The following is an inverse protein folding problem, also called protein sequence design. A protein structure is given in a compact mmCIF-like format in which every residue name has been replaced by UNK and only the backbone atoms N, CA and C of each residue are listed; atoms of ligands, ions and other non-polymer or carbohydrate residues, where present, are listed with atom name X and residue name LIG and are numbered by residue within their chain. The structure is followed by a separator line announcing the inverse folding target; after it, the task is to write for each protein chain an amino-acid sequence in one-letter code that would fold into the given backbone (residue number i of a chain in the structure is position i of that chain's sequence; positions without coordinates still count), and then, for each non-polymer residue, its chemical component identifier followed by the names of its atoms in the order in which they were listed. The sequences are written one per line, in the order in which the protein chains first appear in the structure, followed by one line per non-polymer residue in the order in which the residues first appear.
data_IF_900378830598
#
_entry.id   IF_900378830598
#
_cell.length_a   1.000
_cell.length_b   1.000
_cell.length_c   1.000
_cell.angle_alpha   90.00
_cell.angle_beta   90.00
_cell.angle_gamma   90.00
#
_symmetry.space_group_name_H-M   'P 1'
#
loop_
_entity.id
_entity.type
_entity.pdbx_description
1 polymer ?
#
# COMPACT_ATOMS: atom_id res chain seq x y z
N UNK A 1 8.49 3.69 62.85
CA UNK A 1 7.99 4.52 61.90
C UNK A 1 8.21 4.39 60.80
N UNK A 2 6.95 4.12 59.77
CA UNK A 2 6.52 3.36 58.61
C UNK A 2 8.24 3.72 57.47
N UNK A 3 8.31 1.81 56.52
CA UNK A 3 8.29 1.98 54.91
C UNK A 3 7.36 0.85 55.12
N UNK A 4 6.24 0.47 54.67
CA UNK A 4 5.35 -0.54 54.27
C UNK A 4 5.47 -0.34 52.55
N UNK A 5 5.59 -1.48 51.78
CA UNK A 5 6.20 -1.57 50.92
C UNK A 5 4.79 -1.84 50.12
N UNK A 6 4.45 -0.73 49.15
CA UNK A 6 3.40 -1.01 48.00
C UNK A 6 4.16 -1.20 46.48
N UNK A 7 4.06 -2.75 46.99
CA UNK A 7 4.05 -3.77 45.26
C UNK A 7 3.18 -4.15 45.02
N UNK A 8 1.51 -3.08 44.43
CA UNK A 8 0.74 -3.53 44.35
C UNK A 8 0.96 -4.39 42.75
N UNK A 9 0.38 -5.73 43.00
CA UNK A 9 0.17 -6.69 41.44
C UNK A 9 -0.13 -6.01 39.96
N UNK A 10 0.72 -5.64 38.81
CA UNK A 10 0.12 -5.89 38.02
C UNK A 10 0.48 -7.42 37.52
N UNK A 11 -0.79 -7.46 36.67
CA UNK A 11 -0.85 -8.64 36.33
C UNK A 11 0.09 -8.75 35.11
N UNK A 12 0.59 -9.76 34.53
CA UNK A 12 2.00 -10.04 33.44
C UNK A 12 0.96 -9.44 31.89
N UNK A 13 1.51 -8.60 31.62
CA UNK A 13 1.15 -8.43 30.32
C UNK A 13 1.00 -9.42 29.10
N UNK A 14 -0.62 -9.63 28.83
CA UNK A 14 -0.96 -10.49 28.07
C UNK A 14 -0.26 -10.06 27.01
N UNK A 15 0.57 -11.25 26.06
CA UNK A 15 1.08 -10.55 24.49
C UNK A 15 0.10 -10.14 23.75
N UNK A 16 -0.27 -9.55 23.46
CA UNK A 16 -1.82 -9.11 21.95
C UNK A 16 -0.63 -9.21 21.04
N UNK A 17 -1.58 -10.79 19.93
CA UNK A 17 -1.71 -11.75 19.20
C UNK A 17 -1.82 -10.25 18.00
N UNK A 18 -1.39 -10.67 16.93
CA UNK A 18 -1.37 -10.00 16.04
C UNK A 18 -2.53 -9.79 15.63
N UNK A 19 -3.28 -8.87 15.14
CA UNK A 19 -4.88 -8.88 14.22
C UNK A 19 -4.77 -9.62 13.17
N UNK A 20 -5.74 -10.63 13.66
CA UNK A 20 -5.88 -11.57 12.34
C UNK A 20 -6.35 -10.82 11.08
N UNK A 21 -5.17 -11.01 10.39
CA UNK A 21 -5.66 -10.59 8.71
C UNK A 21 -6.86 -10.95 7.75
N UNK A 22 -7.53 -9.74 7.97
CA UNK A 22 -8.79 -9.44 7.19
C UNK A 22 -8.72 -9.71 6.05
N UNK A 23 -9.09 -10.85 5.57
CA UNK A 23 -9.57 -11.83 4.54
C UNK A 23 -10.25 -10.69 3.59
N UNK A 24 -10.23 -10.07 2.65
CA UNK A 24 -10.83 -9.17 1.50
C UNK A 24 -11.78 -10.39 0.47
N UNK A 25 -12.89 -10.50 1.00
CA UNK A 25 -13.87 -11.33 -0.05
C UNK A 25 -14.19 -10.48 -1.21
N UNK A 26 -13.82 -9.10 -1.46
CA UNK A 26 -14.49 -8.62 -2.46
C UNK A 26 -13.29 -7.83 -3.75
N UNK A 27 -13.93 -7.66 -4.74
CA UNK A 27 -12.91 -7.24 -5.85
C UNK A 27 -12.23 -6.33 -4.95
N UNK A 28 -10.92 -6.42 -4.85
CA UNK A 28 -9.34 -5.26 -4.43
C UNK A 28 -9.05 -4.60 -5.86
N UNK A 29 -9.39 -3.18 -5.89
CA UNK A 29 -9.24 -1.83 -6.35
C UNK A 29 -7.95 -1.74 -5.95
N UNK A 30 -6.90 -0.88 -7.09
CA UNK A 30 -5.71 0.04 -6.93
C UNK A 30 -5.94 1.16 -7.45
N UNK A 31 -5.15 2.32 -6.49
CA UNK A 31 -4.87 3.47 -7.54
C UNK A 31 -4.04 3.90 -6.81
N UNK A 32 -2.74 4.53 -7.34
CA UNK A 32 -1.15 5.03 -7.02
C UNK A 32 -1.62 6.37 -7.10
N UNK A 33 -1.33 7.13 -5.98
CA UNK A 33 -1.19 8.30 -6.16
C UNK A 33 -0.97 8.74 -4.32
N UNK A 34 -0.13 9.41 -4.38
CA UNK A 34 1.06 10.32 -5.55
C UNK A 34 2.09 9.23 -6.03
N UNK A 35 2.39 9.52 -7.04
CA UNK A 35 4.17 9.19 -7.21
C UNK A 35 4.68 10.38 -7.95
N UNK A 36 6.02 10.04 -7.46
CA UNK A 36 7.04 10.64 -7.44
C UNK A 36 7.81 10.21 -7.86
N UNK A 37 8.94 11.06 -9.10
CA UNK A 37 10.10 10.47 -9.91
C UNK A 37 11.12 11.07 -9.25
N UNK A 38 12.12 10.36 -9.01
CA UNK A 38 13.60 11.24 -8.34
C UNK A 38 14.76 11.56 -9.38
N UNK A 39 15.19 12.14 -8.94
CA UNK A 39 16.56 12.74 -10.14
C UNK A 39 17.55 11.65 -10.80
N UNK A 40 17.43 10.16 -9.85
CA UNK A 40 17.82 9.10 -10.30
C UNK A 40 17.40 8.57 -11.51
N UNK A 41 15.47 8.93 -11.56
CA UNK A 41 14.90 8.16 -12.51
C UNK A 41 14.26 6.92 -11.90
N UNK A 42 14.27 6.88 -10.01
CA UNK A 42 13.65 6.20 -9.70
C UNK A 42 12.04 6.67 -9.07
N UNK A 43 11.05 5.43 -9.08
CA UNK A 43 9.78 6.00 -9.02
C UNK A 43 9.34 5.34 -7.55
N UNK A 44 9.10 6.04 -6.25
CA UNK A 44 8.31 6.33 -5.36
C UNK A 44 6.65 6.13 -5.26
N UNK A 45 5.81 5.33 -4.97
CA UNK A 45 4.52 5.10 -5.57
C UNK A 45 3.73 4.62 -4.45
N UNK A 46 2.86 5.58 -3.91
CA UNK A 46 1.69 5.14 -2.99
C UNK A 46 0.48 4.27 -3.64
N UNK A 47 0.55 3.86 -3.41
CA UNK A 47 -0.44 2.20 -3.74
C UNK A 47 -1.67 2.27 -2.83
N UNK A 48 -2.29 2.90 -2.95
CA UNK A 48 -4.10 2.82 -2.36
C UNK A 48 -4.66 1.45 -2.46
N UNK A 49 -5.08 0.86 -1.32
CA UNK A 49 -5.71 -0.27 -1.68
C UNK A 49 -6.95 -0.51 -1.29
N UNK A 50 -8.28 -0.40 -2.30
CA UNK A 50 -9.71 -0.04 -2.34
C UNK A 50 -10.65 -1.71 -2.24
N UNK A 51 -11.33 -1.19 -1.59
CA UNK A 51 -12.88 -2.47 -1.71
C UNK A 51 -14.08 -1.74 -1.92
N UNK A 52 -14.55 -2.69 -2.80
CA UNK A 52 -16.04 -1.98 -2.97
C UNK A 52 -17.02 -2.14 -2.15
N UNK A 53 -17.33 -1.28 -1.76
CA UNK A 53 -18.52 -0.90 -0.80
C UNK A 53 -19.75 -1.11 -1.16
N UNK A 54 -20.06 -1.51 -2.31
CA UNK A 54 -21.51 -1.21 -2.69
C UNK A 54 -21.63 -0.35 -3.30
N UNK A 55 -22.68 0.28 -2.20
CA UNK A 55 -23.74 1.67 -2.17
C UNK A 55 -22.81 3.06 -2.23
N UNK A 56 -21.41 3.01 -1.72
CA UNK A 56 -20.44 4.00 -1.31
C UNK A 56 -19.57 3.67 -2.41
N UNK A 57 -19.21 3.23 -3.39
CA UNK A 57 -18.55 2.59 -4.24
C UNK A 57 -17.08 2.17 -3.54
N UNK A 58 -15.89 2.39 -4.08
CA UNK A 58 -14.55 1.91 -3.80
C UNK A 58 -13.94 2.62 -2.62
N UNK A 59 -13.89 2.15 -1.43
CA UNK A 59 -12.99 2.58 -0.14
C UNK A 59 -11.86 2.13 -0.15
N UNK A 60 -11.27 3.09 0.29
CA UNK A 60 -9.38 3.05 1.11
C UNK A 60 -9.39 2.18 2.16
N UNK A 61 -8.92 1.16 1.78
CA UNK A 61 -9.02 0.22 3.38
C UNK A 61 -7.49 0.44 4.36
N UNK A 62 -6.07 0.96 2.91
CA UNK A 62 -4.70 0.80 3.86
C UNK A 62 -4.09 1.79 2.35
N UNK A 63 -2.86 2.19 2.59
CA UNK A 63 -1.59 2.53 1.53
C UNK A 63 -0.68 2.16 1.75
N UNK A 64 -0.20 1.30 0.48
CA UNK A 64 1.06 1.14 0.96
C UNK A 64 2.06 2.12 0.23
N UNK A 65 3.35 2.40 0.31
CA UNK A 65 4.50 2.82 -0.19
C UNK A 65 5.49 1.95 -0.92
N UNK A 66 5.66 2.06 -2.28
CA UNK A 66 6.35 1.33 -2.99
C UNK A 66 7.38 1.80 -3.81
N UNK A 67 8.69 1.26 -3.37
CA UNK A 67 9.61 2.03 -4.06
C UNK A 67 10.50 1.12 -5.09
N UNK A 68 10.13 1.74 -7.10
CA UNK A 68 11.08 1.23 -7.71
C UNK A 68 12.43 1.69 -8.29
N UNK A 69 13.56 1.04 -8.27
CA UNK A 69 14.80 1.34 -8.63
C UNK A 69 14.61 2.00 -10.30
N UNK A 70 15.55 2.55 -10.42
CA UNK A 70 15.46 3.48 -11.89
C UNK A 70 15.61 2.52 -12.81
N UNK A 71 16.19 1.13 -13.06
CA UNK A 71 16.33 0.06 -13.60
C UNK A 71 14.90 -0.78 -13.98
N UNK A 72 14.42 -0.79 -12.92
CA UNK A 72 12.40 -0.86 -13.25
C UNK A 72 12.13 -0.28 -13.78
N UNK A 73 11.91 1.11 -13.08
CA UNK A 73 11.17 2.47 -13.17
C UNK A 73 11.50 3.05 -15.13
N UNK A 74 12.59 2.65 -15.24
CA UNK A 74 12.83 2.59 -16.96
C UNK A 74 11.69 1.73 -17.51
N UNK A 75 10.69 0.91 -16.84
CA UNK A 75 9.76 -0.11 -17.91
C UNK A 75 8.49 1.12 -17.66
N UNK A 76 8.17 1.51 -16.76
CA UNK A 76 6.94 2.39 -16.46
C UNK A 76 7.13 3.71 -17.31
N UNK A 77 8.08 4.31 -17.30
CA UNK A 77 8.29 5.54 -17.65
C UNK A 77 8.31 5.07 -19.20
N UNK A 78 8.83 4.49 -20.16
CA UNK A 78 8.98 3.93 -21.26
C UNK A 78 7.53 3.46 -21.65
N UNK A 79 6.37 3.20 -21.11
CA UNK A 79 4.81 2.88 -21.42
C UNK A 79 4.46 4.29 -22.62
N UNK A 80 3.97 3.37 -23.13
CA UNK A 80 2.92 4.89 -24.52
C UNK A 80 1.37 4.59 -24.14
N UNK A 81 0.73 5.87 -23.80
CA UNK A 81 -0.44 6.10 -23.69
C UNK A 81 -1.40 5.72 -24.51
N UNK A 82 -1.88 4.90 -24.06
CA UNK A 82 -3.57 5.00 -24.96
C UNK A 82 -4.32 5.52 -25.68
N UNK A 83 -4.72 6.17 -26.91
CA UNK A 83 -5.58 7.04 -27.06
C UNK A 83 -6.74 7.19 -26.01
N UNK A 84 -7.14 8.68 -25.96
CA UNK A 84 -7.56 9.06 -24.14
C UNK A 84 -6.99 8.48 -23.11
N UNK A 85 -6.34 8.01 -22.77
CA UNK A 85 -5.67 7.66 -21.52
C UNK A 85 -4.43 9.35 -21.01
N UNK A 86 -5.04 9.75 -19.89
CA UNK A 86 -4.19 10.68 -19.14
C UNK A 86 -2.74 9.55 -18.46
N UNK A 87 -1.45 10.75 -18.60
CA UNK A 87 -0.16 9.94 -18.35
C UNK A 87 -0.25 9.39 -16.88
N UNK A 88 -1.20 10.19 -15.78
CA UNK A 88 -1.20 9.70 -14.72
C UNK A 88 -2.01 8.17 -14.65
N UNK A 89 -3.21 7.85 -15.60
CA UNK A 89 -3.43 6.80 -15.56
C UNK A 89 -2.68 5.16 -16.18
N UNK A 90 -1.98 6.18 -16.93
CA UNK A 90 -0.61 4.89 -17.70
C UNK A 90 0.13 4.60 -16.40
N UNK A 91 0.70 5.90 -16.02
CA UNK A 91 2.01 5.63 -14.59
C UNK A 91 1.05 4.79 -14.14
N UNK A 92 0.57 4.77 -13.27
CA UNK A 92 -0.58 3.94 -12.07
C UNK A 92 -0.81 2.75 -12.98
N UNK A 93 -1.69 2.39 -14.07
CA UNK A 93 -1.82 1.12 -14.21
C UNK A 93 0.03 0.27 -14.20
N UNK A 94 0.93 0.64 -15.11
CA UNK A 94 2.26 -0.23 -15.45
C UNK A 94 3.15 -0.12 -13.88
N UNK A 95 2.84 0.93 -12.40
CA UNK A 95 3.66 0.81 -11.77
C UNK A 95 2.64 -0.69 -10.86
N UNK A 96 1.26 -0.55 -11.10
CA UNK A 96 0.71 -1.85 -10.37
C UNK A 96 1.15 -3.26 -11.00
N UNK A 97 1.55 -3.22 -12.51
CA UNK A 97 1.75 -4.15 -13.50
C UNK A 97 3.20 -4.96 -12.80
N UNK A 98 4.10 -3.79 -12.57
CA UNK A 98 5.55 -3.69 -12.20
C UNK A 98 5.53 -4.50 -10.89
N UNK A 99 4.38 -3.69 -9.79
CA UNK A 99 4.23 -4.25 -8.12
C UNK A 99 3.84 -5.62 -8.54
N UNK A 100 2.52 -5.93 -9.54
CA UNK A 100 2.09 -7.23 -9.64
C UNK A 100 3.13 -8.21 -9.76
N UNK A 101 3.75 -8.04 -10.96
CA UNK A 101 5.30 -9.00 -11.29
C UNK A 101 6.14 -9.30 -10.73
N UNK A 102 6.28 -8.51 -9.30
CA UNK A 102 7.23 -8.95 -7.90
C UNK A 102 6.42 -9.60 -6.73
N UNK A 103 5.42 -9.44 -7.09
CA UNK A 103 4.58 -10.38 -5.91
C UNK A 103 4.14 -9.44 -4.69
N UNK A 104 4.40 -7.87 -4.89
CA UNK A 104 4.19 -6.95 -3.74
C UNK A 104 2.78 -6.76 -3.74
N UNK A 105 2.07 -6.91 -4.46
CA UNK A 105 0.62 -6.80 -4.29
C UNK A 105 0.00 -8.08 -5.25
N UNK A 106 -1.17 -8.21 -4.73
CA UNK A 106 -1.98 -9.52 -5.06
C UNK A 106 -3.16 -9.51 -5.39
N UNK A 107 -4.12 -10.19 -5.73
CA UNK A 107 -5.39 -9.98 -6.08
C UNK A 107 -6.09 -11.31 -5.13
#
# INVERSE_FOLDING_TARGET
MNITENILSQPPAVPVLPAPLTMISKPVGYSVSPITIDASGSITAYVNVQVDNGAAGMVSIGTQNHYLPADEAVVVLSAQASPGQTVIQLLSAEIIKALKAKGLIQF
#
